data_IF_813135333707
#
_entry.id   IF_813135333707
#
_cell.length_a   1.000
_cell.length_b   1.000
_cell.length_c   1.000
_cell.angle_alpha   90.00
_cell.angle_beta   90.00
_cell.angle_gamma   90.00
#
_symmetry.space_group_name_H-M   'P 1'
#
loop_
_entity.id
_entity.type
_entity.pdbx_description
1 polymer ?
#
# COMPACT_ATOMS: atom_id res chain seq x y z
N UNK A 1 32.70 68.96 -11.81
CA UNK A 1 33.29 67.43 -11.80
C UNK A 1 32.01 66.45 -13.10
N UNK A 2 33.07 65.92 -13.50
CA UNK A 2 32.29 64.41 -14.40
C UNK A 2 30.61 64.98 -15.21
N UNK A 3 30.72 65.04 -16.33
CA UNK A 3 30.81 63.71 -17.55
C UNK A 3 29.26 63.62 -18.16
N UNK A 4 28.56 64.53 -18.93
CA UNK A 4 28.06 63.65 -19.93
C UNK A 4 27.10 63.00 -20.21
N UNK A 5 26.18 62.92 -21.17
CA UNK A 5 26.08 63.35 -22.93
C UNK A 5 24.66 62.75 -23.09
N UNK A 6 24.00 63.82 -24.22
CA UNK A 6 23.00 63.95 -25.04
C UNK A 6 21.54 63.69 -24.58
N UNK A 7 20.63 64.91 -25.65
CA UNK A 7 19.09 64.58 -26.03
C UNK A 7 18.40 63.16 -26.48
N UNK A 8 17.20 63.22 -26.16
CA UNK A 8 16.21 63.22 -27.16
C UNK A 8 14.42 63.73 -26.36
N UNK A 9 14.12 64.90 -27.02
CA UNK A 9 12.82 65.17 -26.54
C UNK A 9 11.97 64.10 -27.24
N UNK A 10 10.49 63.96 -26.85
CA UNK A 10 9.13 64.79 -27.42
C UNK A 10 7.95 64.21 -26.41
N UNK A 11 6.98 64.95 -25.93
CA UNK A 11 6.21 64.64 -25.59
C UNK A 11 4.89 63.86 -25.77
N UNK A 12 4.01 63.21 -24.83
CA UNK A 12 2.79 62.78 -24.67
C UNK A 12 1.75 62.73 -25.67
N UNK A 13 1.44 61.90 -25.65
CA UNK A 13 -0.27 60.96 -25.38
C UNK A 13 -1.09 61.82 -26.24
N UNK A 14 -2.40 60.92 -26.83
CA UNK A 14 -2.97 60.07 -27.05
C UNK A 14 -3.59 60.01 -28.21
N UNK A 15 -3.55 58.50 -28.98
CA UNK A 15 -4.68 57.65 -30.10
C UNK A 15 -4.52 57.96 -30.94
N UNK A 16 -4.72 57.04 -31.52
CA UNK A 16 -5.17 56.33 -33.07
C UNK A 16 -4.79 55.10 -33.57
N UNK A 17 -5.20 54.54 -34.48
CA UNK A 17 -5.02 53.09 -35.47
C UNK A 17 -3.79 52.04 -35.63
N UNK A 18 -4.51 51.18 -35.89
CA UNK A 18 -4.43 50.21 -36.99
C UNK A 18 -3.68 48.73 -36.75
N UNK A 19 -3.94 47.80 -37.24
CA UNK A 19 -3.76 46.80 -38.36
C UNK A 19 -2.38 45.70 -37.72
N UNK A 20 -2.58 44.43 -38.08
CA UNK A 20 -2.17 43.98 -39.36
C UNK A 20 -3.51 42.48 -39.65
N UNK A 21 -4.35 42.80 -40.26
CA UNK A 21 -5.05 42.25 -40.75
C UNK A 21 -3.81 41.35 -42.08
N UNK A 22 -3.57 39.77 -42.08
CA UNK A 22 -3.63 38.93 -43.04
C UNK A 22 -4.15 38.43 -43.97
N UNK A 23 -4.41 39.30 -45.32
CA UNK A 23 -5.64 39.00 -46.12
C UNK A 23 -5.69 37.46 -46.66
N UNK A 24 -7.32 36.83 -46.16
CA UNK A 24 -8.26 35.81 -46.79
C UNK A 24 -7.89 35.90 -47.80
N UNK A 25 -7.74 35.83 -48.74
CA UNK A 25 -8.24 35.93 -50.31
C UNK A 25 -9.29 34.79 -50.53
N UNK A 26 -10.42 35.30 -51.06
CA UNK A 26 -11.28 34.11 -51.70
C UNK A 26 -11.51 34.27 -52.75
N UNK A 27 -11.08 32.93 -53.00
CA UNK A 27 -11.20 32.62 -54.78
C UNK A 27 -12.30 31.44 -54.09
N UNK A 28 -13.49 31.79 -54.82
CA UNK A 28 -15.00 30.98 -55.34
C UNK A 28 -14.87 30.01 -56.22
N UNK A 29 -14.45 29.31 -56.32
CA UNK A 29 -14.86 27.70 -57.32
C UNK A 29 -15.80 26.89 -55.88
N UNK A 30 -16.50 27.05 -57.31
CA UNK A 30 -18.11 25.99 -56.84
C UNK A 30 -17.60 24.62 -56.68
N UNK A 31 -18.00 24.03 -55.73
CA UNK A 31 -17.52 22.99 -54.79
C UNK A 31 -18.27 21.88 -53.82
N UNK A 32 -19.13 21.13 -53.62
CA UNK A 32 -20.14 21.05 -52.44
C UNK A 32 -19.12 20.20 -51.27
N UNK A 33 -19.81 20.81 -50.41
CA UNK A 33 -18.93 20.66 -48.97
C UNK A 33 -18.72 19.30 -48.17
N UNK A 34 -17.72 19.31 -47.55
CA UNK A 34 -17.41 18.07 -46.61
C UNK A 34 -16.72 18.78 -45.50
N UNK A 35 -16.53 19.39 -44.86
CA UNK A 35 -15.09 19.97 -44.10
C UNK A 35 -14.88 18.49 -42.82
N UNK A 36 -14.36 17.64 -43.59
CA UNK A 36 -13.86 16.71 -42.45
C UNK A 36 -12.75 17.16 -41.72
N UNK A 37 -12.82 17.60 -40.73
CA UNK A 37 -11.39 17.70 -39.46
C UNK A 37 -11.46 18.79 -38.74
N UNK A 38 -12.72 19.21 -37.78
CA UNK A 38 -12.40 19.02 -36.29
C UNK A 38 -11.63 18.12 -35.85
N UNK A 39 -9.93 18.02 -35.57
CA UNK A 39 -9.47 17.41 -35.01
C UNK A 39 -9.41 17.96 -33.61
N UNK A 40 -10.55 17.27 -33.11
CA UNK A 40 -10.20 16.94 -31.34
C UNK A 40 -9.11 16.41 -31.21
N UNK A 41 -8.30 17.25 -30.69
CA UNK A 41 -7.02 16.40 -30.27
C UNK A 41 -6.95 15.03 -29.51
N UNK A 42 -6.86 14.52 -30.51
CA UNK A 42 -7.20 12.73 -29.92
C UNK A 42 -5.96 12.91 -28.67
N UNK A 43 -4.68 13.48 -29.30
CA UNK A 43 -3.64 13.03 -28.36
C UNK A 43 -4.07 13.23 -26.89
N UNK A 44 -4.97 14.72 -27.19
CA UNK A 44 -4.80 15.40 -25.40
C UNK A 44 -5.85 14.65 -24.75
N UNK A 45 -6.83 14.01 -25.32
CA UNK A 45 -7.56 13.12 -24.69
C UNK A 45 -6.83 12.04 -23.96
N UNK A 46 -6.24 11.92 -24.16
CA UNK A 46 -5.80 10.22 -24.11
C UNK A 46 -4.16 10.52 -23.08
N UNK A 47 -4.17 11.89 -23.03
CA UNK A 47 -3.41 12.26 -21.68
C UNK A 47 -3.78 12.79 -20.58
N UNK A 48 -5.67 12.83 -20.31
CA UNK A 48 -6.10 12.73 -19.58
C UNK A 48 -6.57 11.36 -18.40
N UNK A 49 -6.14 12.10 -17.24
CA UNK A 49 -6.52 10.45 -16.14
C UNK A 49 -8.41 10.38 -16.19
N UNK A 50 -8.28 9.11 -16.31
CA UNK A 50 -9.39 8.66 -15.97
C UNK A 50 -9.88 8.06 -14.58
N UNK A 51 -8.63 7.33 -13.35
CA UNK A 51 -8.95 6.93 -12.85
C UNK A 51 -7.56 6.65 -11.79
N UNK A 52 -8.22 6.87 -10.73
CA UNK A 52 -6.81 6.89 -9.45
C UNK A 52 -6.78 5.52 -8.94
N UNK A 53 -6.31 4.80 -8.26
CA UNK A 53 -6.11 3.29 -7.90
C UNK A 53 -5.13 3.77 -6.98
N UNK A 54 -5.60 3.28 -5.48
CA UNK A 54 -4.57 3.71 -4.10
C UNK A 54 -4.42 1.88 -3.71
N UNK A 55 -3.02 1.41 -3.34
CA UNK A 55 -2.69 0.22 -3.25
C UNK A 55 -1.52 0.44 -2.04
N UNK A 56 -2.27 -0.25 -0.42
CA UNK A 56 -3.23 -1.07 -0.67
C UNK A 56 -4.46 -0.54 -0.44
N UNK A 57 -5.74 -1.30 -0.58
CA UNK A 57 -7.47 -0.11 -0.62
C UNK A 57 -7.88 -0.39 1.03
N UNK A 58 -7.22 -1.57 2.00
CA UNK A 58 -7.91 -1.66 3.25
C UNK A 58 -6.39 -1.40 4.24
N UNK A 59 -6.13 -0.69 4.91
CA UNK A 59 -4.76 -0.59 5.35
C UNK A 59 -4.91 -0.61 6.96
N UNK A 60 -4.38 -1.54 7.51
CA UNK A 60 -3.66 -1.89 8.81
C UNK A 60 -2.81 -1.46 9.41
N UNK A 61 -2.53 -1.01 10.48
CA UNK A 61 -1.28 -0.50 11.29
C UNK A 61 -1.65 -0.25 12.69
N UNK A 62 -0.24 -0.57 12.97
CA UNK A 62 -0.27 -0.11 14.42
C UNK A 62 -0.25 1.19 15.09
N UNK A 63 -0.48 2.08 16.03
CA UNK A 63 -0.23 3.05 16.68
C UNK A 63 1.42 3.07 16.52
N UNK A 64 1.66 4.18 16.00
CA UNK A 64 3.22 4.95 16.10
C UNK A 64 3.72 4.15 14.71
N UNK A 65 3.33 3.13 14.05
CA UNK A 65 4.04 2.21 13.16
C UNK A 65 3.55 2.73 11.73
N UNK A 66 4.49 2.97 10.52
CA UNK A 66 4.10 3.26 9.08
C UNK A 66 3.76 2.39 8.32
N UNK A 67 2.74 2.71 7.27
CA UNK A 67 2.57 1.78 5.62
C UNK A 67 2.78 3.00 4.59
N UNK A 68 3.85 2.40 3.84
CA UNK A 68 3.56 3.34 2.09
C UNK A 68 2.44 2.98 1.56
N UNK A 69 1.81 3.77 1.27
CA UNK A 69 0.50 3.53 0.03
C UNK A 69 1.21 4.26 -1.20
N UNK A 70 0.82 3.56 -1.75
CA UNK A 70 0.97 3.80 -3.84
C UNK A 70 -0.32 3.91 -4.22
N UNK A 71 -0.15 5.66 -4.95
CA UNK A 71 -1.29 5.97 -6.04
C UNK A 71 -0.38 6.05 -7.18
N UNK A 72 -1.49 5.08 -8.34
CA UNK A 72 -0.90 4.69 -9.70
C UNK A 72 -2.54 5.85 -10.51
N UNK A 73 -2.40 6.68 -11.55
CA UNK A 73 -3.63 7.18 -12.51
C UNK A 73 -3.39 6.52 -13.87
N UNK A 74 -4.48 6.09 -14.12
CA UNK A 74 -4.82 5.92 -15.21
C UNK A 74 -5.08 6.42 -16.60
N UNK A 75 -4.62 6.28 -17.68
CA UNK A 75 -5.03 7.62 -18.86
C UNK A 75 -5.69 7.06 -19.91
N UNK A 76 -6.26 8.22 -20.38
CA UNK A 76 -6.95 7.18 -21.68
C UNK A 76 -6.69 7.01 -23.01
N UNK A 77 -5.64 6.98 -22.39
CA UNK A 77 -4.80 5.98 -23.94
C UNK A 77 -4.17 4.61 -22.94
N UNK A 78 -4.99 4.50 -21.84
CA UNK A 78 -4.45 2.85 -20.56
C UNK A 78 -3.16 3.31 -20.08
N UNK A 79 -1.97 3.74 -20.51
CA UNK A 79 -0.86 4.07 -19.71
C UNK A 79 -1.38 3.80 -18.29
N UNK A 80 -0.47 3.67 -17.43
CA UNK A 80 -0.50 3.63 -15.97
C UNK A 80 0.76 4.38 -15.45
N UNK A 81 1.09 5.23 -14.20
CA UNK A 81 1.93 5.72 -14.21
C UNK A 81 1.56 6.02 -12.42
N UNK A 82 2.79 5.75 -11.58
CA UNK A 82 3.40 5.92 -10.20
C UNK A 82 3.46 7.90 -10.35
N UNK A 83 2.44 8.09 -9.31
CA UNK A 83 2.48 9.69 -9.14
C UNK A 83 2.03 10.07 -7.80
N UNK A 84 2.69 9.47 -6.79
CA UNK A 84 2.86 9.60 -5.36
C UNK A 84 3.12 11.09 -4.65
N UNK A 85 4.12 11.63 -5.59
CA UNK A 85 4.45 13.12 -5.52
C UNK A 85 3.65 14.13 -5.86
N UNK A 86 2.69 13.90 -7.11
CA UNK A 86 2.13 14.92 -7.73
C UNK A 86 0.43 14.46 -7.55
N UNK A 87 0.24 13.64 -6.78
CA UNK A 87 -1.68 13.63 -5.94
C UNK A 87 -1.69 14.37 -4.74
N UNK A 88 -3.13 14.88 -4.55
CA UNK A 88 -2.95 14.99 -3.41
C UNK A 88 -4.17 13.97 -2.05
N UNK A 89 -3.03 13.71 -1.25
CA UNK A 89 -3.85 12.82 0.03
C UNK A 89 -4.50 13.51 1.10
N UNK A 90 -5.28 12.91 1.04
CA UNK A 90 -6.26 13.46 1.76
C UNK A 90 -7.49 12.36 3.15
N UNK A 91 -6.97 12.87 3.93
CA UNK A 91 -7.80 12.09 5.32
C UNK A 91 -9.21 12.58 5.58
N UNK A 92 -10.40 11.95 5.05
CA UNK A 92 -11.63 12.42 4.72
C UNK A 92 -12.34 11.89 6.20
N UNK A 93 -11.85 11.23 6.73
CA UNK A 93 -12.78 10.11 8.41
C UNK A 93 -11.82 11.46 9.19
N UNK A 94 -11.85 10.52 10.28
CA UNK A 94 -11.02 11.48 11.83
C UNK A 94 -9.54 11.44 11.39
N UNK A 95 -9.33 12.77 11.65
CA UNK A 95 -7.57 12.91 11.28
C UNK A 95 -6.77 12.55 12.37
N UNK A 96 -7.63 12.89 13.52
CA UNK A 96 -6.71 11.98 14.92
C UNK A 96 -6.32 10.74 15.24
N UNK A 97 -6.51 9.46 13.87
CA UNK A 97 -6.42 7.95 13.83
C UNK A 97 -5.25 8.40 13.11
N UNK A 98 -4.80 9.02 12.02
CA UNK A 98 -3.62 8.94 11.33
C UNK A 98 -3.54 9.99 10.60
N UNK A 99 -2.57 10.52 10.15
CA UNK A 99 -2.06 11.35 8.67
C UNK A 99 -1.00 10.56 7.37
N UNK A 100 -1.15 11.52 6.56
CA UNK A 100 -0.41 10.66 5.66
C UNK A 100 0.62 11.80 5.43
N UNK A 101 1.30 11.65 4.45
CA UNK A 101 2.60 12.70 4.52
C UNK A 101 2.46 12.69 2.48
N UNK A 102 2.75 13.73 1.55
CA UNK A 102 2.91 14.30 0.72
C UNK A 102 3.52 12.91 -0.40
N UNK A 103 4.17 12.13 0.04
CA UNK A 103 4.88 11.10 -0.81
C UNK A 103 4.15 9.64 -0.49
N UNK A 104 2.63 9.82 0.30
CA UNK A 104 1.89 8.45 0.47
C UNK A 104 2.09 7.87 1.54
N UNK A 105 3.20 8.26 2.62
CA UNK A 105 4.07 7.40 3.61
C UNK A 105 2.52 7.70 4.96
N UNK A 106 1.90 6.44 4.81
CA UNK A 106 0.47 6.46 6.65
C UNK A 106 1.55 6.63 7.64
N UNK A 107 0.88 7.03 8.88
CA UNK A 107 1.32 6.92 9.86
C UNK A 107 0.16 6.41 10.87
N UNK A 108 -0.16 5.89 12.00
CA UNK A 108 -0.83 5.28 12.86
C UNK A 108 -0.93 6.53 13.75
N UNK A 109 -1.76 6.96 14.65
CA UNK A 109 -1.74 8.10 15.52
C UNK A 109 -2.69 7.45 16.42
N UNK A 110 -3.50 7.40 16.73
CA UNK A 110 -4.17 7.13 17.81
C UNK A 110 -5.48 5.70 17.10
N UNK A 111 -5.52 4.55 17.84
CA UNK A 111 -6.35 3.51 17.78
C UNK A 111 -8.00 3.58 17.24
N UNK A 112 -7.83 3.40 16.15
CA UNK A 112 -9.73 3.60 15.14
C UNK A 112 -9.64 3.33 14.20
N UNK A 113 -10.69 3.57 13.58
CA UNK A 113 -10.24 3.69 11.84
C UNK A 113 -11.12 5.15 11.07
N UNK A 114 -10.53 5.04 9.81
CA UNK A 114 -10.69 6.75 8.93
C UNK A 114 -10.75 6.16 7.91
N UNK A 115 -11.03 7.25 7.20
CA UNK A 115 -10.87 7.07 5.16
C UNK A 115 -9.82 8.09 4.73
N UNK A 116 -9.44 7.86 3.84
CA UNK A 116 -8.39 8.68 3.46
C UNK A 116 -8.51 8.72 1.62
N UNK A 117 -8.93 8.88 0.53
CA UNK A 117 -8.75 9.35 -0.49
C UNK A 117 -7.88 10.00 -1.15
N UNK A 118 -7.28 10.50 -2.95
CA UNK A 118 -6.72 10.89 -3.15
C UNK A 118 -6.85 11.18 -4.82
N UNK A 119 -6.42 12.76 -4.79
CA UNK A 119 -7.20 13.49 -5.94
C UNK A 119 -6.03 14.31 -7.09
N UNK A 120 -6.63 14.29 -7.55
CA UNK A 120 -5.41 15.04 -8.96
C UNK A 120 -6.19 14.93 -10.15
N UNK A 121 -6.57 16.62 -10.57
CA UNK A 121 -6.60 16.76 -12.00
C UNK A 121 -8.17 16.94 -12.14
N UNK A 122 -9.15 17.23 -10.45
CA UNK A 122 -10.52 16.84 -10.33
C UNK A 122 -10.87 15.58 -10.45
N UNK A 123 -9.67 14.23 -10.35
CA UNK A 123 -10.20 12.27 -10.33
C UNK A 123 -10.24 12.22 -8.62
N UNK A 124 -10.73 11.77 -8.29
CA UNK A 124 -10.79 11.01 -7.01
C UNK A 124 -10.79 9.67 -7.06
N UNK A 125 -10.26 9.31 -6.18
CA UNK A 125 -10.08 7.95 -6.00
C UNK A 125 -11.01 7.31 -5.04
N UNK A 126 -10.78 5.87 -5.46
CA UNK A 126 -11.93 4.76 -4.16
C UNK A 126 -11.66 5.50 -2.76
N UNK A 127 -12.27 5.10 -1.82
CA UNK A 127 -12.18 5.29 -0.71
C UNK A 127 -10.89 4.55 -0.08
N UNK A 128 -9.62 4.36 0.73
CA UNK A 128 -9.02 3.53 1.10
C UNK A 128 -9.61 3.43 2.72
N UNK A 129 -9.98 2.46 3.25
CA UNK A 129 -10.25 2.28 4.85
C UNK A 129 -9.03 2.35 5.16
N UNK A 130 -8.31 2.99 6.36
CA UNK A 130 -7.35 3.02 7.24
C UNK A 130 -7.95 2.40 8.55
N UNK A 131 -7.25 0.78 9.09
CA UNK A 131 -7.37 1.02 10.65
C UNK A 131 -6.16 0.67 11.43
N UNK A 132 -6.50 1.77 12.42
CA UNK A 132 -5.29 1.70 13.41
C UNK A 132 -5.33 0.87 14.57
N UNK A 133 -4.53 0.20 15.30
CA UNK A 133 -4.87 -1.21 16.47
C UNK A 133 -3.95 -0.55 17.18
N UNK A 134 -4.09 -0.68 18.83
CA UNK A 134 -3.45 -0.81 19.69
C UNK A 134 -2.66 -1.63 19.96
N UNK A 135 -2.86 -3.03 19.46
CA UNK A 135 -2.51 -4.22 19.40
C UNK A 135 -2.99 -5.29 18.00
N UNK A 136 -1.75 -6.36 18.22
CA UNK A 136 -2.11 -7.63 17.23
C UNK A 136 -3.18 -8.47 17.96
N UNK A 137 -4.10 -8.14 18.70
CA UNK A 137 -5.21 -8.97 18.67
C UNK A 137 -6.78 -8.58 18.41
N UNK A 138 -6.54 -7.55 17.72
CA UNK A 138 -7.56 -6.50 17.37
C UNK A 138 -7.84 -7.04 15.83
N UNK A 139 -8.90 -6.35 15.14
CA UNK A 139 -8.61 -6.45 13.53
C UNK A 139 -7.46 -6.33 12.84
N UNK A 140 -5.85 -6.18 13.28
CA UNK A 140 -4.80 -5.39 12.40
C UNK A 140 -3.68 -6.88 12.05
N UNK A 141 -3.09 -6.92 11.39
CA UNK A 141 -1.88 -7.57 10.81
C UNK A 141 -0.49 -6.87 10.62
N UNK A 142 0.19 -7.24 11.72
CA UNK A 142 1.55 -6.82 11.10
C UNK A 142 2.10 -7.42 10.10
N UNK A 143 2.45 -6.13 8.76
CA UNK A 143 3.45 -6.72 7.74
C UNK A 143 4.76 -5.94 8.13
N UNK A 144 5.66 -6.82 8.10
CA UNK A 144 7.10 -6.07 8.54
C UNK A 144 8.36 -6.53 7.17
N UNK A 145 8.74 -5.57 6.71
CA UNK A 145 10.03 -5.20 5.99
C UNK A 145 11.08 -6.25 6.43
N UNK A 146 11.57 -6.93 6.13
CA UNK A 146 12.77 -7.78 5.86
C UNK A 146 14.09 -7.14 5.37
N UNK A 147 14.97 -5.78 5.67
CA UNK A 147 16.17 -5.35 5.10
C UNK A 147 15.92 -4.84 3.89
N UNK A 148 16.83 -4.91 2.65
CA UNK A 148 16.96 -4.38 1.32
C UNK A 148 16.53 -5.16 0.44
N UNK A 149 16.44 -6.70 1.06
CA UNK A 149 15.15 -7.66 0.31
C UNK A 149 13.84 -7.67 -0.11
N UNK A 150 13.59 -6.23 0.14
CA UNK A 150 11.23 -5.81 0.08
C UNK A 150 10.76 -7.28 0.68
N UNK A 151 11.22 -7.87 1.06
CA UNK A 151 10.46 -8.99 1.67
C UNK A 151 9.39 -8.79 3.00
N UNK A 152 8.03 -9.25 2.61
CA UNK A 152 7.42 -9.08 3.47
C UNK A 152 6.93 -10.05 4.29
N UNK A 153 7.04 -9.85 5.92
CA UNK A 153 6.51 -11.24 6.72
C UNK A 153 4.76 -11.10 7.40
N UNK A 154 4.52 -11.74 7.17
CA UNK A 154 3.30 -11.47 8.74
C UNK A 154 3.39 -11.77 9.57
N UNK A 155 2.58 -11.49 10.65
CA UNK A 155 2.17 -12.44 11.58
C UNK A 155 1.15 -13.45 11.87
N UNK A 156 1.03 -14.10 12.73
CA UNK A 156 -0.31 -15.40 12.92
C UNK A 156 -1.49 -14.00 12.89
N UNK A 157 -2.48 -14.77 12.67
CA UNK A 157 -3.71 -13.46 12.41
C UNK A 157 -4.54 -13.68 13.90
N UNK A 158 -5.19 -12.52 14.51
CA UNK A 158 -5.77 -12.53 15.68
C UNK A 158 -7.21 -13.47 14.94
N UNK A 159 -8.27 -13.66 15.53
CA UNK A 159 -9.45 -14.21 15.46
C UNK A 159 -10.20 -13.19 14.55
N UNK A 160 -10.27 -11.91 15.18
CA UNK A 160 -10.80 -10.33 14.45
C UNK A 160 -10.27 -10.23 13.04
N UNK A 161 -8.63 -10.30 12.62
CA UNK A 161 -8.05 -9.92 12.00
C UNK A 161 -8.52 -10.94 10.58
N UNK A 162 -8.36 -12.76 10.90
CA UNK A 162 -8.84 -13.13 9.98
C UNK A 162 -10.43 -13.40 9.66
N UNK A 163 -11.01 -13.17 10.41
CA UNK A 163 -12.45 -13.06 10.39
C UNK A 163 -12.77 -11.88 9.63
N UNK A 164 -12.12 -10.43 9.77
CA UNK A 164 -12.55 -9.27 8.97
C UNK A 164 -12.07 -9.40 7.71
N UNK A 165 -11.47 -10.50 7.25
CA UNK A 165 -10.86 -10.66 5.84
C UNK A 165 -11.44 -11.51 5.09
N UNK A 166 -12.99 -11.92 5.66
CA UNK A 166 -13.50 -12.98 5.25
C UNK A 166 -13.24 -14.51 5.46
N UNK A 167 -11.83 -14.47 6.46
CA UNK A 167 -11.82 -15.89 6.94
C UNK A 167 -10.78 -16.64 6.08
N UNK A 168 -10.09 -17.81 6.23
CA UNK A 168 -9.61 -18.98 6.11
C UNK A 168 -9.92 -19.84 7.04
N UNK A 169 -9.19 -21.40 6.08
CA UNK A 169 -9.51 -22.90 7.08
C UNK A 169 -8.52 -22.54 8.01
N UNK A 170 -9.02 -22.78 9.28
CA UNK A 170 -8.27 -22.84 10.67
C UNK A 170 -8.51 -24.14 10.90
N UNK A 171 -7.39 -24.81 12.37
CA UNK A 171 -7.32 -25.84 12.71
C UNK A 171 -7.98 -25.69 14.46
N UNK A 172 -7.98 -24.60 14.96
CA UNK A 172 -8.68 -23.87 15.95
C UNK A 172 -7.98 -22.32 16.76
N UNK A 173 -8.36 -22.43 17.41
CA UNK A 173 -8.12 -21.18 18.51
C UNK A 173 -7.12 -20.96 19.47
N UNK A 174 -6.20 -20.34 19.97
CA UNK A 174 -5.66 -19.79 21.34
C UNK A 174 -6.13 -18.82 22.10
N UNK A 175 -6.39 -18.25 23.34
CA UNK A 175 -6.40 -17.29 23.77
C UNK A 175 -5.36 -17.46 24.63
N UNK A 176 -4.65 -16.19 24.67
CA UNK A 176 -3.42 -15.69 25.08
C UNK A 176 -3.89 -14.85 26.11
N UNK A 177 -3.69 -15.27 27.81
CA UNK A 177 -4.45 -14.90 28.91
C UNK A 177 -3.10 -14.36 29.20
N UNK A 178 -2.08 -14.40 29.43
CA UNK A 178 -1.04 -13.97 30.33
C UNK A 178 0.06 -12.46 29.84
N UNK A 179 -0.17 -12.78 28.41
CA UNK A 179 0.44 -11.28 27.89
C UNK A 179 2.20 -11.76 27.90
N UNK A 180 2.46 -12.98 28.01
CA UNK A 180 3.77 -13.05 28.12
C UNK A 180 5.08 -13.42 27.14
N UNK A 181 4.07 -14.29 26.05
CA UNK A 181 4.19 -14.85 24.86
C UNK A 181 3.56 -14.10 23.53
N UNK A 182 2.98 -12.49 23.95
CA UNK A 182 1.47 -12.41 23.08
C UNK A 182 0.93 -11.35 23.19
N UNK A 183 -0.04 -10.62 22.34
CA UNK A 183 -0.76 -9.63 23.06
C UNK A 183 -1.80 -10.33 23.19
N UNK A 184 -2.71 -10.02 24.51
CA UNK A 184 -3.89 -10.31 25.00
C UNK A 184 -5.04 -10.54 24.17
N UNK A 185 -5.47 -11.81 23.78
CA UNK A 185 -6.55 -11.94 22.86
C UNK A 185 -7.00 -13.59 22.31
N UNK A 186 -7.74 -13.34 21.21
CA UNK A 186 -7.55 -14.89 20.57
C UNK A 186 -6.68 -14.73 19.40
N UNK A 187 -6.49 -15.55 19.02
CA UNK A 187 -5.25 -16.00 17.94
C UNK A 187 -6.16 -17.37 17.09
N UNK A 188 -5.68 -17.50 15.87
CA UNK A 188 -6.00 -18.82 15.13
C UNK A 188 -4.78 -19.64 14.80
N UNK A 189 -5.16 -20.71 15.42
CA UNK A 189 -3.63 -22.01 14.88
C UNK A 189 -3.80 -22.95 13.56
N UNK A 190 -2.82 -23.61 13.34
CA UNK A 190 -3.64 -23.96 11.95
C UNK A 190 -2.31 -25.49 12.06
N UNK A 191 -2.98 -26.37 11.28
CA UNK A 191 -2.14 -27.54 10.87
C UNK A 191 -1.16 -27.00 9.69
N UNK A 192 -0.37 -27.88 8.99
CA UNK A 192 0.73 -27.53 8.39
C UNK A 192 -0.38 -27.24 6.71
N UNK A 193 -1.28 -27.69 6.60
CA UNK A 193 -2.30 -27.48 5.42
C UNK A 193 -3.25 -26.37 5.48
N UNK A 194 -3.42 -25.91 6.76
CA UNK A 194 -4.45 -24.90 6.77
C UNK A 194 -3.62 -23.42 6.95
N UNK A 195 -2.40 -23.76 7.18
CA UNK A 195 -1.76 -22.66 7.77
C UNK A 195 -1.05 -21.99 6.02
N UNK A 196 -0.81 -23.21 5.21
CA UNK A 196 -0.58 -22.66 3.50
C UNK A 196 -2.00 -21.73 2.90
N UNK A 197 -3.16 -22.79 2.99
CA UNK A 197 -4.47 -21.76 2.62
C UNK A 197 -4.66 -20.72 3.44
N UNK A 198 -4.01 -20.31 4.65
CA UNK A 198 -4.04 -18.85 5.18
C UNK A 198 -3.25 -18.03 3.91
N UNK A 199 -2.27 -18.63 3.09
CA UNK A 199 -0.98 -17.50 2.33
C UNK A 199 -1.90 -17.66 0.90
N UNK A 200 -2.88 -18.59 0.94
CA UNK A 200 -3.67 -18.37 -0.63
C UNK A 200 -4.84 -17.37 -0.41
N UNK A 201 -5.42 -17.27 1.06
CA UNK A 201 -6.41 -16.17 1.23
C UNK A 201 -5.48 -14.61 1.30
N UNK A 202 -4.49 -14.62 2.10
CA UNK A 202 -3.60 -13.79 1.42
C UNK A 202 -3.12 -12.80 0.35
N UNK A 203 -3.27 -13.77 -0.71
CA UNK A 203 -2.67 -13.59 -1.94
C UNK A 203 -4.13 -13.00 -2.26
N UNK A 204 -5.27 -13.53 -1.97
CA UNK A 204 -6.79 -13.11 -2.89
C UNK A 204 -7.38 -12.14 -2.32
N UNK A 205 -6.96 -11.64 -1.05
CA UNK A 205 -7.63 -9.94 -0.51
C UNK A 205 -5.97 -9.49 -0.81
N UNK A 206 -5.07 -9.54 -1.52
CA UNK A 206 -4.01 -8.60 -1.61
C UNK A 206 -3.46 -8.15 -0.71
N UNK A 207 -3.48 -8.67 0.24
CA UNK A 207 -2.71 -7.70 1.73
C UNK A 207 -1.18 -7.55 2.04
N UNK A 208 -1.04 -5.99 1.92
CA UNK A 208 0.11 -5.31 1.85
C UNK A 208 0.20 -4.94 0.14
N UNK A 209 -0.91 -5.39 -0.32
CA UNK A 209 -0.81 -4.81 -1.34
C UNK A 209 0.43 -5.93 -2.64
N UNK A 210 0.33 -6.93 -2.22
CA UNK A 210 0.79 -8.53 -2.04
C UNK A 210 -0.21 -9.51 -2.96
N UNK A 211 0.48 -10.55 -4.06
CA UNK A 211 -0.99 -11.66 -4.76
C UNK A 211 0.38 -12.69 -4.58
N UNK A 212 2.00 -12.55 -4.29
CA UNK A 212 2.31 -13.72 -4.09
C UNK A 212 2.97 -14.50 -2.37
N UNK A 213 1.89 -14.46 -1.46
CA UNK A 213 2.59 -14.90 -0.14
C UNK A 213 2.70 -16.16 -0.23
N UNK A 214 3.08 -16.85 0.18
CA UNK A 214 3.52 -18.23 0.81
C UNK A 214 3.70 -17.94 2.10
N UNK A 215 3.87 -19.51 2.73
CA UNK A 215 4.36 -19.98 3.72
C UNK A 215 5.90 -19.96 4.24
N UNK A 216 6.61 -19.28 4.88
CA UNK A 216 7.63 -18.94 4.89
C UNK A 216 8.53 -20.00 5.37
N UNK A 217 9.81 -20.44 4.80
CA UNK A 217 10.88 -21.39 4.73
C UNK A 217 11.23 -21.40 6.57
N UNK A 218 11.92 -22.12 6.69
CA UNK A 218 12.42 -22.34 7.98
C UNK A 218 13.50 -21.70 8.19
N UNK A 219 14.84 -21.28 6.76
CA UNK A 219 16.00 -20.23 7.01
C UNK A 219 15.16 -18.79 6.97
N UNK A 220 14.18 -18.64 6.34
CA UNK A 220 13.53 -17.01 6.05
C UNK A 220 12.59 -16.71 7.62
N UNK A 221 11.99 -17.82 7.98
CA UNK A 221 11.92 -17.41 10.02
C UNK A 221 13.26 -17.20 10.85
N UNK A 222 14.26 -18.25 10.61
CA UNK A 222 15.36 -18.26 11.80
C UNK A 222 16.16 -17.13 11.44
N UNK A 223 16.66 -17.34 10.01
CA UNK A 223 17.82 -16.21 9.69
C UNK A 223 17.40 -14.95 9.34
N UNK A 224 16.61 -14.64 8.32
CA UNK A 224 16.43 -14.04 8.20
C UNK A 224 15.17 -12.74 8.74
N UNK A 225 13.69 -13.28 9.91
CA UNK A 225 13.22 -12.37 10.41
C UNK A 225 13.84 -12.54 11.89
N UNK A 226 13.85 -14.01 12.45
CA UNK A 226 14.37 -13.64 13.84
C UNK A 226 15.65 -12.99 14.22
N UNK A 227 16.76 -13.62 13.91
CA UNK A 227 18.02 -12.98 13.81
C UNK A 227 18.28 -11.38 13.55
N UNK A 228 17.13 -11.22 12.85
CA UNK A 228 17.29 -9.26 12.24
C UNK A 228 15.99 -8.65 13.93
N UNK A 229 15.01 -9.67 14.21
CA UNK A 229 14.45 -8.63 14.88
C UNK A 229 14.77 -9.10 16.83
N UNK A 230 15.19 -10.19 16.74
CA UNK A 230 15.44 -11.38 17.98
C UNK A 230 13.81 -11.77 18.38
N UNK A 231 13.06 -11.57 19.38
CA UNK A 231 12.06 -11.93 20.33
C UNK A 231 10.98 -11.12 19.38
N UNK A 232 10.31 -11.50 18.47
CA UNK A 232 9.23 -10.80 17.84
C UNK A 232 7.81 -10.25 19.07
N UNK A 233 7.39 -11.21 20.04
CA UNK A 233 6.38 -10.60 20.99
C UNK A 233 7.05 -8.90 21.33
N UNK A 234 8.02 -8.81 21.96
CA UNK A 234 8.82 -7.69 22.25
C UNK A 234 9.56 -6.96 21.09
N UNK A 235 9.78 -7.46 19.99
CA UNK A 235 10.27 -6.75 18.98
C UNK A 235 8.54 -5.63 18.56
N UNK A 236 7.67 -6.89 18.23
CA UNK A 236 6.39 -6.34 17.44
C UNK A 236 5.08 -6.30 17.81
N UNK A 237 5.01 -7.11 19.08
CA UNK A 237 3.96 -7.59 19.49
C UNK A 237 3.41 -8.90 18.90
N UNK A 238 3.84 -9.83 18.28
CA UNK A 238 3.58 -10.91 17.50
C UNK A 238 2.93 -11.43 18.52
N UNK A 239 2.00 -12.80 18.32
CA UNK A 239 1.77 -13.94 18.87
C UNK A 239 3.44 -14.80 18.72
N UNK A 240 3.69 -15.60 19.81
CA UNK A 240 4.69 -16.24 20.12
C UNK A 240 4.52 -17.31 21.18
N UNK A 241 3.65 -17.99 21.81
CA UNK A 241 3.45 -18.81 22.26
C UNK A 241 3.79 -19.73 21.30
N UNK A 242 3.64 -20.39 20.54
CA UNK A 242 3.31 -21.45 19.45
C UNK A 242 4.15 -20.77 19.08
N UNK A 243 5.28 -22.38 18.06
CA UNK A 243 5.95 -22.69 17.27
C UNK A 243 5.28 -21.70 15.88
N UNK A 244 5.76 -21.63 14.80
CA UNK A 244 5.61 -21.01 13.28
C UNK A 244 5.53 -22.04 12.73
N UNK A 245 4.79 -22.76 11.87
CA UNK A 245 4.82 -23.57 10.60
C UNK A 245 5.78 -22.80 9.60
N UNK A 246 6.99 -23.89 8.83
CA UNK A 246 7.86 -23.46 8.05
C UNK A 246 6.91 -24.84 6.59
N UNK A 247 7.56 -23.88 5.73
CA UNK A 247 7.23 -24.56 4.22
C UNK A 247 8.21 -25.32 3.78
N UNK A 248 9.70 -25.56 4.71
CA UNK A 248 10.90 -26.55 4.70
C UNK A 248 10.43 -27.69 4.66
N UNK A 249 10.88 -28.50 3.86
CA UNK A 249 10.70 -30.08 4.23
C UNK A 249 11.88 -30.82 3.97
N UNK A 250 12.54 -31.36 4.51
CA UNK A 250 13.46 -32.46 4.68
C UNK A 250 13.44 -33.95 5.42
N UNK A 251 13.78 -34.83 3.99
CA UNK A 251 13.51 -36.64 4.44
C UNK A 251 11.70 -36.81 4.82
N UNK A 252 10.79 -35.68 4.32
CA UNK A 252 9.40 -35.69 4.80
C UNK A 252 8.87 -35.11 5.73
N UNK A 253 9.96 -34.64 6.97
CA UNK A 253 9.68 -33.47 7.84
C UNK A 253 9.77 -32.45 7.80
N UNK A 254 8.72 -31.94 8.43
CA UNK A 254 8.46 -30.61 8.52
C UNK A 254 9.11 -29.56 9.43
N UNK A 255 9.60 -28.49 9.47
CA UNK A 255 10.09 -27.78 10.46
C UNK A 255 9.24 -26.59 10.95
N UNK A 256 9.50 -26.47 12.47
CA UNK A 256 8.83 -25.32 13.25
C UNK A 256 10.09 -24.32 14.16
N UNK A 257 9.50 -23.22 13.32
CA UNK A 257 10.73 -21.93 14.63
C UNK A 257 9.95 -21.37 15.40
N UNK A 258 10.44 -21.11 16.54
CA UNK A 258 9.71 -20.66 17.41
C UNK A 258 10.10 -19.12 17.56
N UNK A 259 9.45 -17.87 17.53
CA UNK A 259 9.98 -16.23 17.24
C UNK A 259 9.86 -15.73 18.47
N UNK A 260 10.09 -16.36 19.80
CA UNK A 260 10.78 -15.93 20.95
C UNK A 260 11.93 -15.94 21.36
N UNK A 261 12.40 -17.67 21.07
CA UNK A 261 13.65 -17.53 21.04
C UNK A 261 14.51 -18.19 19.85
N UNK A 262 14.17 -18.30 18.90
CA UNK A 262 14.18 -18.87 17.66
C UNK A 262 15.22 -20.43 17.41
N UNK A 263 14.62 -21.07 18.26
CA UNK A 263 14.22 -22.71 18.12
C UNK A 263 13.54 -23.21 17.27
N UNK A 264 14.78 -24.19 16.94
CA UNK A 264 14.60 -24.70 15.47
C UNK A 264 14.06 -26.38 16.16
N UNK A 265 13.14 -26.88 15.52
CA UNK A 265 12.44 -28.55 15.73
C UNK A 265 11.85 -29.15 14.46
N UNK A 266 12.12 -30.34 14.12
CA UNK A 266 11.63 -31.09 13.16
C UNK A 266 10.23 -31.66 14.18
N UNK A 267 9.61 -31.57 13.15
CA UNK A 267 7.82 -32.18 13.70
C UNK A 267 7.21 -32.76 12.74
N UNK A 268 6.49 -33.67 13.31
CA UNK A 268 5.73 -34.79 12.32
C UNK A 268 3.90 -34.26 12.54
N UNK A 269 3.61 -33.88 11.23
CA UNK A 269 2.07 -33.67 10.73
C UNK A 269 1.16 -33.75 12.42
N UNK A 270 0.32 -32.69 12.38
CA UNK A 270 -0.74 -33.28 13.47
C UNK A 270 -1.11 -32.21 14.54
N UNK A 271 -0.21 -31.15 14.84
CA UNK A 271 -0.50 -30.81 16.02
C UNK A 271 -0.58 -28.74 15.32
N UNK A 272 -1.56 -27.94 15.94
CA UNK A 272 -1.93 -26.58 15.73
C UNK A 272 -0.93 -25.92 15.82
N UNK A 273 -0.09 -24.88 15.39
CA UNK A 273 0.99 -24.04 15.50
C UNK A 273 0.11 -22.86 14.99
N UNK A 274 1.55 -21.42 15.22
CA UNK A 274 0.91 -20.57 14.31
C UNK A 274 1.54 -20.59 13.17
N UNK A 275 1.21 -19.23 11.96
CA UNK A 275 1.71 -19.29 10.41
C UNK A 275 2.19 -18.07 10.48
N UNK A 276 3.28 -17.87 9.74
CA UNK A 276 3.79 -16.70 9.13
C UNK A 276 3.92 -16.69 7.45
N UNK A 277 3.14 -15.71 6.61
CA UNK A 277 3.30 -15.82 4.96
C UNK A 277 4.53 -14.80 4.95
N UNK A 278 5.37 -15.29 3.87
CA UNK A 278 6.29 -14.42 3.45
C UNK A 278 5.94 -14.43 1.88
N UNK A 279 5.97 -12.88 1.18
CA UNK A 279 6.44 -12.29 -0.07
C UNK A 279 7.23 -12.19 -0.25
N UNK A 280 8.06 -12.06 -1.41
CA UNK A 280 9.02 -11.55 -2.23
C UNK A 280 8.22 -10.31 -3.22
N UNK A 281 9.46 -9.09 -2.79
CA UNK A 281 9.35 -8.49 -3.87
C UNK A 281 8.17 -8.50 -5.21
#
# INVERSE_FOLDING_TARGET
>A
MKKYLIFASFLAIPVCAANEFSQFSVEEESGSQWVSGVNHDRSAINALITEITVTPLRVSVLKGSTLQLIATTKYGDGTKNDVDNLVKWEIVGDQTIAQVSPSGLLTGLEAGTTELIVKKDGIVSKTVTVTVCSSLSGPCIDIVNVGKSEKLFTSSPSKAYLDSIGGSPVTGIHNEKHGTYGPLGTFYIFNWHNAMELCNTYNRESIGGRTNWRLATRDELKEELYNKFGNMFGARGWPTTYYSWSATIVRGETFLVRLDSGDVIDYNIGVPFYASCVSNP
#
